data_IF_298230453751
#
_entry.id   IF_298230453751
#
_cell.length_a   1.000
_cell.length_b   1.000
_cell.length_c   1.000
_cell.angle_alpha   90.00
_cell.angle_beta   90.00
_cell.angle_gamma   90.00
#
_symmetry.space_group_name_H-M   'P 1'
#
loop_
_entity.id
_entity.type
_entity.pdbx_description
1 polymer ?
#
# COMPACT_ATOMS: atom_id res chain seq x y z
N UNK A 1 -19.96 -33.77 9.69
CA UNK A 1 -20.58 -32.07 9.66
C UNK A 1 -20.11 -31.33 8.62
N UNK A 2 -20.73 -30.92 7.48
CA UNK A 2 -20.37 -29.91 6.54
C UNK A 2 -21.04 -28.27 6.91
N UNK A 3 -19.81 -27.53 7.12
CA UNK A 3 -19.95 -26.08 7.19
C UNK A 3 -20.44 -25.39 5.89
N UNK A 4 -21.09 -24.64 5.96
CA UNK A 4 -21.96 -22.96 5.03
C UNK A 4 -20.59 -22.25 5.62
N UNK A 5 -20.40 -21.29 4.76
CA UNK A 5 -20.02 -20.42 5.04
C UNK A 5 -20.50 -19.10 4.19
N UNK A 6 -21.10 -18.46 5.23
CA UNK A 6 -21.83 -17.02 4.87
C UNK A 6 -21.32 -15.66 5.53
N UNK A 7 -21.17 -15.40 4.11
CA UNK A 7 -20.29 -13.48 4.21
C UNK A 7 -21.08 -12.16 4.41
N UNK A 8 -20.97 -11.60 5.48
CA UNK A 8 -21.49 -10.51 5.30
C UNK A 8 -21.56 -9.64 5.27
N UNK A 9 -22.34 -8.44 4.87
CA UNK A 9 -22.31 -7.19 4.26
C UNK A 9 -21.51 -6.48 4.67
N UNK A 10 -20.67 -6.41 5.42
CA UNK A 10 -19.17 -5.69 6.52
C UNK A 10 -18.19 -6.33 6.17
N UNK A 11 -18.15 -7.66 5.05
CA UNK A 11 -16.73 -8.31 4.80
C UNK A 11 -16.36 -9.14 5.84
N UNK A 12 -17.44 -9.39 6.88
CA UNK A 12 -17.26 -10.40 7.89
C UNK A 12 -18.03 -12.19 7.17
N UNK A 13 -17.08 -13.13 7.89
CA UNK A 13 -17.90 -14.55 7.88
C UNK A 13 -18.53 -15.11 8.63
N UNK A 14 -19.13 -15.93 8.69
CA UNK A 14 -19.55 -16.79 10.22
C UNK A 14 -20.00 -18.33 9.22
N UNK A 15 -20.04 -19.61 10.20
CA UNK A 15 -20.19 -20.84 9.66
C UNK A 15 -21.36 -20.75 9.96
N UNK A 16 -22.29 -21.55 9.50
CA UNK A 16 -23.38 -22.36 9.36
C UNK A 16 -23.53 -24.24 9.77
N UNK A 17 -23.99 -24.75 10.28
CA UNK A 17 -24.56 -26.45 9.87
C UNK A 17 -25.05 -26.39 8.50
N UNK A 18 -24.39 -27.02 7.49
CA UNK A 18 -25.24 -26.82 6.40
C UNK A 18 -26.75 -27.92 6.45
N UNK A 19 -26.76 -28.45 7.70
CA UNK A 19 -28.06 -29.51 7.69
C UNK A 19 -29.42 -28.43 8.73
N UNK A 20 -28.69 -28.01 9.53
CA UNK A 20 -29.58 -27.14 10.41
C UNK A 20 -29.88 -25.79 9.77
N UNK A 21 -28.91 -25.09 10.19
CA UNK A 21 -29.13 -23.78 9.41
C UNK A 21 -28.60 -23.03 10.77
N UNK A 22 -27.83 -23.73 11.59
CA UNK A 22 -27.64 -22.98 12.97
C UNK A 22 -26.60 -22.39 13.09
N UNK A 23 -26.05 -20.88 13.97
CA UNK A 23 -24.68 -20.96 13.40
C UNK A 23 -23.62 -21.39 14.47
N UNK A 24 -23.13 -21.88 13.80
CA UNK A 24 -21.63 -22.41 14.50
C UNK A 24 -20.69 -21.33 15.30
N UNK A 25 -20.29 -21.61 16.35
CA UNK A 25 -19.05 -20.74 16.52
C UNK A 25 -17.75 -21.29 16.62
N UNK A 26 -17.85 -21.24 15.50
CA UNK A 26 -16.20 -22.31 15.41
C UNK A 26 -15.12 -21.41 15.76
N UNK A 27 -14.29 -21.64 16.99
CA UNK A 27 -13.24 -21.00 17.45
C UNK A 27 -12.05 -22.08 16.91
N UNK A 28 -11.74 -20.98 15.79
CA UNK A 28 -10.83 -21.77 15.26
C UNK A 28 -8.99 -21.70 15.75
N UNK A 29 -8.80 -22.68 16.51
CA UNK A 29 -7.82 -22.74 17.26
C UNK A 29 -6.14 -22.57 15.82
N UNK A 30 -6.06 -21.55 15.19
CA UNK A 30 -5.07 -20.80 14.30
C UNK A 30 -5.13 -19.46 14.91
N UNK A 31 -3.97 -19.17 15.77
CA UNK A 31 -3.32 -17.57 15.51
C UNK A 31 -3.94 -17.21 14.51
N UNK A 32 -4.78 -15.88 15.21
CA UNK A 32 -5.24 -14.77 14.55
C UNK A 32 -4.37 -14.43 13.18
N UNK A 33 -4.37 -14.88 11.72
CA UNK A 33 -4.09 -14.13 10.94
C UNK A 33 -3.82 -12.90 10.79
N UNK A 34 -2.69 -12.29 11.78
CA UNK A 34 -2.36 -11.12 12.48
C UNK A 34 -2.55 -10.18 10.76
N UNK A 35 -3.58 -9.23 10.67
CA UNK A 35 -3.85 -8.38 9.74
C UNK A 35 -2.48 -7.38 9.47
N UNK A 36 -1.67 -7.45 10.46
CA UNK A 36 -0.23 -6.59 10.03
C UNK A 36 0.98 -7.36 9.09
N UNK A 37 0.34 -8.49 9.09
CA UNK A 37 1.68 -9.33 7.83
C UNK A 37 0.79 -9.12 6.34
N UNK A 38 -0.60 -9.24 6.66
CA UNK A 38 -0.93 -8.79 5.26
C UNK A 38 -0.67 -7.24 5.13
N UNK A 39 -1.07 -6.40 5.98
CA UNK A 39 -0.53 -4.81 5.63
C UNK A 39 0.53 -4.94 5.54
N UNK A 40 2.10 -4.85 5.97
CA UNK A 40 2.96 -5.28 6.00
C UNK A 40 3.92 -5.66 4.28
N UNK A 41 2.93 -6.57 4.04
CA UNK A 41 3.07 -7.31 2.55
C UNK A 41 2.70 -6.49 1.20
N UNK A 42 1.06 -5.93 1.52
CA UNK A 42 0.58 -4.84 0.58
C UNK A 42 1.10 -3.72 0.91
N UNK A 43 1.53 -3.07 1.53
CA UNK A 43 2.41 -1.93 1.83
C UNK A 43 4.05 -1.90 1.23
N UNK A 44 4.54 -3.22 1.65
CA UNK A 44 5.81 -3.62 1.04
C UNK A 44 5.96 -3.07 -0.53
N UNK A 45 4.84 -3.83 -1.25
CA UNK A 45 4.50 -3.89 -2.74
C UNK A 45 4.37 -2.30 -2.87
N UNK A 46 3.51 -1.16 -2.63
CA UNK A 46 3.30 -0.17 -2.77
C UNK A 46 4.48 0.78 -2.63
N UNK A 47 5.04 0.41 -1.59
CA UNK A 47 6.21 1.24 -1.59
C UNK A 47 7.02 0.34 -3.00
N UNK A 48 7.56 -0.49 -3.07
CA UNK A 48 8.64 -0.89 -4.28
C UNK A 48 8.02 -0.32 -5.75
N UNK A 49 6.79 -0.37 -5.57
CA UNK A 49 6.12 0.12 -6.93
C UNK A 49 6.02 2.06 -7.09
N UNK A 50 6.38 2.43 -5.62
CA UNK A 50 6.43 4.02 -6.14
C UNK A 50 7.89 4.11 -5.95
N UNK A 51 8.45 3.52 -5.46
CA UNK A 51 10.38 4.11 -5.68
C UNK A 51 10.49 3.03 -7.24
N UNK A 52 9.81 2.08 -8.21
CA UNK A 52 10.03 2.10 -9.26
C UNK A 52 9.35 2.78 -10.08
N UNK A 53 7.79 3.54 -9.94
CA UNK A 53 7.69 4.69 -10.49
C UNK A 53 8.49 6.36 -10.61
N UNK A 54 9.59 5.86 -9.07
CA UNK A 54 10.30 7.19 -9.05
C UNK A 54 11.37 7.01 -10.11
N UNK A 55 11.77 5.75 -10.45
CA UNK A 55 13.39 5.75 -11.33
C UNK A 55 12.99 5.41 -12.74
N UNK A 56 11.51 5.25 -13.24
CA UNK A 56 11.15 5.74 -14.49
C UNK A 56 11.01 6.75 -14.39
N UNK A 57 10.50 7.50 -13.96
CA UNK A 57 10.37 9.38 -13.81
C UNK A 57 11.50 9.89 -13.76
N UNK A 58 12.60 9.78 -13.29
CA UNK A 58 13.98 10.05 -13.64
C UNK A 58 15.06 9.78 -14.61
N UNK A 59 14.47 8.65 -15.68
CA UNK A 59 14.94 8.46 -16.68
C UNK A 59 13.90 9.13 -17.74
N UNK A 60 12.89 9.22 -17.82
CA UNK A 60 12.05 10.39 -18.34
C UNK A 60 12.33 11.84 -18.22
N UNK A 61 12.91 12.23 -16.92
CA UNK A 61 13.41 13.59 -16.56
C UNK A 61 14.89 13.83 -17.57
N UNK A 62 15.74 12.79 -17.03
CA UNK A 62 16.66 12.80 -18.05
C UNK A 62 16.93 12.49 -19.56
N UNK A 63 16.23 12.21 -20.18
CA UNK A 63 15.56 11.82 -21.54
C UNK A 63 15.36 13.18 -22.07
N UNK A 64 14.07 13.94 -21.36
CA UNK A 64 13.50 15.34 -21.52
C UNK A 64 14.65 16.21 -21.89
N UNK A 65 15.66 16.22 -20.50
CA UNK A 65 16.46 17.21 -20.67
C UNK A 65 17.62 16.71 -21.81
N UNK A 66 17.54 15.93 -22.46
CA UNK A 66 18.57 15.13 -23.61
C UNK A 66 17.89 16.21 -24.55
N UNK A 67 16.74 15.55 -25.39
CA UNK A 67 15.61 16.51 -25.68
C UNK A 67 16.02 17.45 -26.07
N UNK A 68 15.71 18.45 -25.06
CA UNK A 68 16.10 19.60 -24.63
C UNK A 68 16.94 20.64 -25.53
N UNK A 69 17.85 19.75 -24.63
CA UNK A 69 19.57 20.22 -25.36
C UNK A 69 19.94 20.30 -26.59
N UNK A 70 19.45 19.31 -27.30
CA UNK A 70 19.56 18.74 -28.53
C UNK A 70 18.92 19.57 -29.27
N UNK A 71 17.67 20.30 -28.63
CA UNK A 71 16.30 20.63 -29.78
C UNK A 71 16.40 22.04 -29.63
N UNK A 72 17.82 22.83 -28.58
CA UNK A 72 17.90 23.90 -28.66
C UNK A 72 18.53 24.63 -30.10
N UNK A 73 19.31 23.68 -30.72
CA UNK A 73 19.87 24.10 -32.19
C UNK A 73 18.90 25.10 -32.84
N UNK A 74 18.90 26.20 -33.05
CA UNK A 74 18.32 27.25 -33.72
C UNK A 74 18.17 27.17 -35.35
N UNK A 75 19.05 26.21 -35.40
CA UNK A 75 19.33 26.17 -37.02
C UNK A 75 18.75 25.35 -37.84
N UNK A 76 17.83 24.20 -36.75
CA UNK A 76 16.94 22.92 -37.20
C UNK A 76 15.74 22.90 -37.19
N UNK A 77 15.35 22.63 -38.53
CA UNK A 77 13.67 22.52 -38.37
C UNK A 77 13.04 21.58 -37.34
N UNK A 78 13.72 21.25 -36.36
CA UNK A 78 13.52 20.45 -34.79
C UNK A 78 13.59 21.28 -33.87
N UNK A 79 13.47 22.41 -33.80
CA UNK A 79 13.61 23.41 -32.47
C UNK A 79 12.34 22.83 -31.84
N UNK A 80 11.21 23.70 -32.77
CA UNK A 80 9.74 23.69 -31.77
C UNK A 80 9.40 22.43 -31.19
N UNK A 81 9.78 21.12 -32.08
CA UNK A 81 9.89 20.00 -31.55
C UNK A 81 10.68 19.38 -30.14
N UNK A 82 11.60 20.11 -29.84
CA UNK A 82 12.68 19.75 -28.98
C UNK A 82 12.37 20.79 -27.78
N UNK A 83 11.43 21.68 -27.81
CA UNK A 83 11.56 22.76 -26.75
C UNK A 83 10.28 21.94 -26.46
N UNK A 84 9.11 21.61 -27.00
CA UNK A 84 7.42 21.43 -26.89
C UNK A 84 7.62 19.78 -26.39
N UNK A 85 8.41 18.60 -26.90
CA UNK A 85 8.88 17.28 -26.44
C UNK A 85 9.53 17.88 -25.09
N UNK A 86 11.05 18.73 -24.95
CA UNK A 86 11.43 18.32 -23.86
C UNK A 86 10.73 19.24 -22.35
N UNK A 87 10.13 20.46 -22.74
CA UNK A 87 9.27 20.77 -21.96
C UNK A 87 8.42 20.41 -21.19
N UNK A 88 7.26 19.32 -22.08
CA UNK A 88 6.43 18.57 -22.02
C UNK A 88 6.81 17.16 -20.95
N UNK A 89 8.14 16.76 -21.64
CA UNK A 89 8.41 15.31 -20.58
C UNK A 89 9.39 15.86 -19.42
N UNK A 90 9.77 16.90 -19.36
CA UNK A 90 9.86 17.67 -17.51
C UNK A 90 8.94 17.76 -17.23
N UNK A 91 7.76 18.21 -17.31
CA UNK A 91 6.89 18.55 -16.63
C UNK A 91 6.53 17.07 -16.36
N UNK A 92 5.79 16.32 -17.37
CA UNK A 92 5.23 14.78 -17.39
C UNK A 92 6.60 13.95 -15.96
N UNK A 93 7.58 14.05 -16.28
CA UNK A 93 8.40 13.42 -15.41
C UNK A 93 8.33 13.59 -13.66
N UNK A 94 8.44 15.10 -13.53
CA UNK A 94 8.41 15.29 -12.54
C UNK A 94 6.85 15.26 -11.87
N UNK A 95 5.76 14.52 -12.56
CA UNK A 95 4.46 14.57 -11.84
C UNK A 95 4.67 13.14 -11.60
N UNK A 96 5.26 12.17 -12.27
CA UNK A 96 5.48 10.89 -11.80
C UNK A 96 6.38 10.70 -11.12
N UNK A 97 7.55 10.94 -10.87
CA UNK A 97 8.27 11.43 -9.63
C UNK A 97 7.95 11.70 -7.97
N UNK A 98 6.98 13.00 -8.39
CA UNK A 98 5.93 13.39 -6.97
C UNK A 98 4.74 12.17 -6.86
N UNK A 99 4.54 11.54 -7.89
CA UNK A 99 3.48 10.41 -7.74
C UNK A 99 4.29 9.33 -6.99
N UNK A 100 5.20 8.89 -7.22
CA UNK A 100 5.71 7.77 -6.87
C UNK A 100 6.06 7.69 -5.03
N UNK A 101 6.61 9.31 -5.33
CA UNK A 101 7.04 9.97 -3.44
C UNK A 101 5.21 9.64 -2.60
N UNK A 102 4.41 9.99 -3.20
CA UNK A 102 3.83 9.93 -2.48
C UNK A 102 2.93 7.96 -2.34
N UNK A 103 2.90 7.67 -2.74
CA UNK A 103 2.41 6.24 -2.82
C UNK A 103 3.54 5.61 -2.00
N UNK A 104 4.93 5.68 -2.07
CA UNK A 104 6.14 5.67 -1.16
C UNK A 104 5.84 6.26 -0.21
N UNK A 105 5.38 7.34 0.29
CA UNK A 105 4.82 7.35 1.59
C UNK A 105 3.44 7.28 2.15
N UNK A 106 2.25 7.01 1.61
CA UNK A 106 1.15 6.02 2.18
C UNK A 106 1.58 4.95 2.04
N UNK A 107 2.20 4.34 1.60
CA UNK A 107 3.11 2.65 2.25
C UNK A 107 3.93 2.44 3.56
N UNK A 108 4.34 3.98 3.86
CA UNK A 108 4.74 4.03 4.95
C UNK A 108 3.77 4.36 5.90
N UNK A 109 3.07 5.36 5.50
CA UNK A 109 2.03 5.21 6.57
C UNK A 109 0.78 3.99 6.99
N UNK A 110 0.15 3.26 5.98
CA UNK A 110 0.30 2.15 6.57
C UNK A 110 0.99 1.36 7.04
N UNK A 111 2.45 0.89 7.11
CA UNK A 111 2.90 0.53 8.06
C UNK A 111 2.94 0.88 9.52
N UNK A 112 2.79 2.06 9.59
CA UNK A 112 3.08 3.14 10.65
C UNK A 112 1.65 2.55 11.62
N UNK A 113 1.01 2.82 10.69
CA UNK A 113 -0.63 2.57 11.84
C UNK A 113 -0.71 1.79 12.10
N UNK A 114 -0.20 0.15 11.15
CA UNK A 114 -0.57 -0.92 11.75
C UNK A 114 0.31 -1.72 12.49
N UNK A 115 1.36 -0.96 12.78
CA UNK A 115 2.48 -1.14 14.21
C UNK A 115 2.11 -0.24 15.02
N UNK A 116 1.13 0.81 15.41
CA UNK A 116 0.70 1.33 15.97
C UNK A 116 -0.32 0.92 16.90
N UNK A 117 -1.31 0.06 15.90
CA UNK A 117 -2.49 -0.78 16.14
C UNK A 117 -2.01 -2.36 17.04
N UNK A 118 -0.88 -3.00 16.30
CA UNK A 118 0.07 -4.12 17.34
C UNK A 118 0.10 -3.48 18.54
N UNK A 119 0.93 -2.71 18.69
CA UNK A 119 1.48 -2.18 20.30
C UNK A 119 0.60 -1.78 21.15
N UNK A 120 -0.85 -1.16 20.45
CA UNK A 120 -1.81 -1.33 21.67
C UNK A 120 -2.79 -2.08 21.96
N UNK A 121 -2.75 -2.98 20.70
CA UNK A 121 -3.84 -4.16 21.32
C UNK A 121 -2.99 -5.21 22.20
N UNK A 122 -1.23 -4.77 22.23
CA UNK A 122 -0.63 -5.91 22.92
C UNK A 122 -0.72 -5.43 24.27
N UNK A 123 -0.24 -4.12 24.46
CA UNK A 123 -0.34 -3.00 25.88
C UNK A 123 -1.69 -3.14 26.43
N UNK A 124 -3.07 -3.83 25.64
CA UNK A 124 -4.13 -3.55 26.76
C UNK A 124 -4.80 -5.33 27.14
N UNK A 125 -3.80 -6.36 26.23
CA UNK A 125 -3.90 -7.10 26.70
C UNK A 125 -2.95 -7.72 28.04
N UNK A 126 -1.67 -6.85 28.05
CA UNK A 126 -0.79 -6.99 29.31
C UNK A 126 -1.41 -6.04 30.24
N UNK A 127 -2.60 -4.89 29.90
CA UNK A 127 -3.14 -4.49 30.71
C UNK A 127 -4.47 -5.23 31.68
N UNK A 128 -5.09 -6.06 30.65
CA UNK A 128 -6.02 -6.95 31.37
C UNK A 128 -5.12 -8.06 32.40
N UNK A 129 -4.39 -8.68 31.61
CA UNK A 129 -3.60 -9.42 32.42
C UNK A 129 -3.26 -9.13 33.55
N UNK A 130 -2.71 -7.74 33.81
CA UNK A 130 -2.10 -7.37 35.31
C UNK A 130 -3.50 -6.92 35.83
N UNK A 131 -4.54 -6.55 34.99
CA UNK A 131 -5.74 -6.28 36.45
C UNK A 131 -6.49 -7.56 36.58
N UNK A 132 -6.41 -8.34 36.26
CA UNK A 132 -6.87 -9.56 36.16
C UNK A 132 -5.91 -10.67 37.31
N UNK A 133 -4.75 -10.28 37.41
CA UNK A 133 -3.36 -11.32 38.48
C UNK A 133 -3.88 -10.37 39.69
N UNK A 134 -4.12 -8.71 39.83
CA UNK A 134 -4.05 -8.44 40.87
C UNK A 134 -5.81 -8.48 41.54
N UNK A 135 -6.99 -9.18 41.07
CA UNK A 135 -7.69 -9.65 41.40
C UNK A 135 -8.15 -11.36 42.42
N UNK A 136 -7.05 -12.11 42.04
CA UNK A 136 -6.86 -12.75 42.42
C UNK A 136 -6.53 -13.08 43.62
#
# INVERSE_FOLDING_TARGET
MSLKRVNTPDGGHYFVDAKTGEKVDVTVNGKPKNPSTVLKKSAKSLKNLGGFIIFLGWILFVVSLFVFAFGFDKETSLYPFGIYGGIGGFVNSIFLISWGYMMTSVASLMVSGALIEETTEKSNNMLEELLRKSTE
#
